data_IF_752892595477
#
_entry.id   IF_752892595477
#
_cell.length_a   1.000
_cell.length_b   1.000
_cell.length_c   1.000
_cell.angle_alpha   90.00
_cell.angle_beta   90.00
_cell.angle_gamma   90.00
#
_symmetry.space_group_name_H-M   'P 1'
#
loop_
_entity.id
_entity.type
_entity.pdbx_description
1 polymer ?
#
# COMPACT_ATOMS: atom_id res chain seq x y z
N UNK A 1 -28.92 -10.49 -45.75
CA UNK A 1 -28.23 -11.59 -46.31
C UNK A 1 -26.86 -10.74 -46.59
N UNK A 2 -26.01 -11.51 -46.71
CA UNK A 2 -25.63 -12.95 -45.88
C UNK A 2 -24.02 -13.12 -46.11
N UNK A 3 -23.20 -13.86 -45.35
CA UNK A 3 -23.75 -15.24 -44.11
C UNK A 3 -22.21 -14.94 -43.16
N UNK A 4 -22.23 -14.73 -42.22
CA UNK A 4 -21.57 -15.89 -40.90
C UNK A 4 -19.52 -16.35 -40.71
N UNK A 5 -19.38 -16.15 -39.67
CA UNK A 5 -18.16 -16.87 -39.74
C UNK A 5 -16.48 -16.28 -39.97
N UNK A 6 -15.63 -16.69 -39.78
CA UNK A 6 -15.30 -17.19 -38.07
C UNK A 6 -13.59 -17.10 -38.05
N UNK A 7 -13.21 -17.07 -36.32
CA UNK A 7 -12.24 -18.11 -35.96
C UNK A 7 -10.74 -16.79 -35.92
N UNK A 8 -10.27 -16.27 -35.11
CA UNK A 8 -8.90 -16.37 -34.51
C UNK A 8 -7.31 -16.38 -34.38
N UNK A 9 -6.47 -15.70 -34.54
CA UNK A 9 -5.32 -15.95 -34.23
C UNK A 9 -4.93 -14.94 -33.12
N UNK A 10 -5.02 -14.76 -31.65
CA UNK A 10 -3.72 -15.15 -31.40
C UNK A 10 -2.06 -14.19 -30.94
N UNK A 11 -2.10 -13.93 -29.84
CA UNK A 11 -1.22 -13.31 -29.04
C UNK A 11 0.10 -12.69 -29.75
N UNK A 12 0.34 -11.57 -29.38
CA UNK A 12 1.70 -11.24 -29.16
C UNK A 12 1.98 -10.76 -27.24
N UNK A 13 2.49 -11.06 -26.27
CA UNK A 13 2.58 -10.92 -24.87
C UNK A 13 3.85 -10.07 -24.98
N UNK A 14 3.82 -8.89 -24.26
CA UNK A 14 4.94 -8.71 -23.79
C UNK A 14 4.79 -8.21 -22.70
N UNK A 15 5.23 -8.68 -21.27
CA UNK A 15 5.24 -8.61 -19.72
C UNK A 15 6.12 -8.13 -19.56
N UNK A 16 6.29 -6.81 -18.79
CA UNK A 16 6.94 -6.55 -17.80
C UNK A 16 6.35 -5.23 -17.23
N UNK A 17 6.88 -4.89 -16.05
CA UNK A 17 6.43 -4.48 -14.64
C UNK A 17 5.20 -4.60 -13.89
N UNK A 18 4.98 -5.90 -13.47
CA UNK A 18 4.44 -6.05 -12.68
C UNK A 18 4.97 -6.29 -10.73
N UNK A 19 4.78 -4.82 -10.53
CA UNK A 19 4.89 -4.33 -9.54
C UNK A 19 3.52 -4.40 -8.15
N UNK A 20 4.01 -5.57 -7.32
CA UNK A 20 2.34 -5.88 -6.53
C UNK A 20 1.65 -4.30 -5.99
N UNK A 21 1.69 -3.37 -6.45
CA UNK A 21 0.64 -2.48 -5.84
C UNK A 21 -0.28 -2.80 -5.13
N UNK A 22 -1.19 -3.19 -4.38
CA UNK A 22 -1.99 -3.55 -2.86
C UNK A 22 -3.28 -2.77 -4.11
N UNK A 23 -4.04 -3.30 -4.91
CA UNK A 23 -5.18 -2.64 -5.46
C UNK A 23 -6.19 -2.62 -3.93
N UNK A 24 -6.76 -1.41 -3.76
CA UNK A 24 -7.72 -1.30 -2.87
C UNK A 24 -8.93 -1.60 -3.23
N UNK A 25 -9.35 -2.51 -3.58
CA UNK A 25 -10.48 -3.30 -4.05
C UNK A 25 -11.61 -1.50 -3.47
N UNK A 26 -12.43 -1.09 -4.43
CA UNK A 26 -13.44 0.02 -4.10
C UNK A 26 -14.55 -0.78 -3.24
N UNK A 27 -14.80 -0.29 -2.04
CA UNK A 27 -16.29 -0.57 -1.70
C UNK A 27 -16.19 0.26 -0.82
N UNK A 28 -17.78 0.61 -1.14
CA UNK A 28 -18.57 1.84 -0.61
C UNK A 28 -19.03 1.09 0.54
N UNK A 29 -19.20 2.93 1.62
CA UNK A 29 -19.23 2.63 3.55
C UNK A 29 -18.66 1.95 4.44
N UNK A 30 -17.78 2.31 4.76
CA UNK A 30 -17.84 2.58 6.57
C UNK A 30 -16.61 0.97 6.96
N UNK A 31 -15.90 0.76 5.71
CA UNK A 31 -14.75 -0.60 6.05
C UNK A 31 -13.92 0.12 7.36
N UNK A 32 -13.56 -0.88 8.36
CA UNK A 32 -12.19 -0.14 9.58
C UNK A 32 -10.87 -0.13 9.27
N UNK A 33 -10.07 0.74 8.95
CA UNK A 33 -8.65 0.44 9.42
C UNK A 33 -8.14 -1.29 9.13
N UNK A 34 -8.78 -1.82 10.46
CA UNK A 34 -8.44 -2.71 11.01
C UNK A 34 -8.84 -4.12 10.02
N UNK A 35 -9.99 -3.68 9.54
CA UNK A 35 -10.58 -4.83 7.91
C UNK A 35 -10.08 -4.50 6.83
N UNK A 36 -9.59 -3.35 6.61
CA UNK A 36 -8.58 -3.05 5.24
C UNK A 36 -7.51 -3.79 5.66
N UNK A 37 -6.58 -3.80 6.99
CA UNK A 37 -5.17 -4.39 6.76
C UNK A 37 -5.63 -5.82 6.89
N UNK A 38 -6.87 -6.59 7.63
CA UNK A 38 -7.36 -8.04 7.36
C UNK A 38 -7.62 -8.48 5.65
N UNK A 39 -8.05 -7.72 5.19
CA UNK A 39 -8.66 -8.12 3.88
C UNK A 39 -7.69 -8.21 2.67
N UNK A 40 -6.54 -7.02 2.79
CA UNK A 40 -5.24 -7.11 2.18
C UNK A 40 -4.22 -8.16 2.60
N UNK A 41 -3.91 -8.30 4.09
CA UNK A 41 -3.19 -9.76 4.05
C UNK A 41 -3.54 -10.62 3.59
N UNK A 42 -5.06 -10.76 3.70
CA UNK A 42 -5.57 -12.45 3.07
C UNK A 42 -5.35 -12.29 1.34
N UNK A 43 -5.69 -11.07 0.64
CA UNK A 43 -5.22 -11.59 -0.51
C UNK A 43 -3.68 -11.34 -1.18
N UNK A 44 -2.60 -11.10 0.01
CA UNK A 44 -1.40 -11.15 0.00
C UNK A 44 -1.52 -12.41 0.46
N UNK A 45 -1.70 -13.11 1.18
CA UNK A 45 -1.28 -14.66 1.43
C UNK A 45 -2.23 -15.27 0.36
N UNK A 46 -3.28 -15.22 -0.24
CA UNK A 46 -3.73 -16.17 -1.25
C UNK A 46 -2.80 -16.45 -2.54
N UNK A 47 -2.04 -14.95 -2.66
CA UNK A 47 -1.34 -14.35 -3.76
C UNK A 47 0.36 -14.85 -3.64
N UNK A 48 0.63 -16.11 -2.47
CA UNK A 48 2.18 -16.07 -2.44
C UNK A 48 2.59 -17.84 -3.18
N UNK A 49 1.29 -17.99 -3.41
CA UNK A 49 1.51 -19.71 -4.14
C UNK A 49 2.22 -20.57 -3.61
N UNK A 50 2.51 -20.36 -2.49
CA UNK A 50 2.89 -21.42 -1.38
C UNK A 50 5.28 -20.96 -1.08
N UNK A 51 5.38 -19.49 -1.88
CA UNK A 51 6.77 -19.31 -1.25
C UNK A 51 6.75 -18.39 0.33
N UNK A 52 7.90 -19.11 0.60
CA UNK A 52 8.09 -18.62 2.00
C UNK A 52 8.14 -16.87 2.27
N UNK A 53 8.16 -15.90 2.89
CA UNK A 53 8.05 -14.80 3.30
C UNK A 53 8.77 -14.12 4.10
N UNK A 54 9.34 -13.49 4.44
CA UNK A 54 10.45 -12.69 5.05
C UNK A 54 10.15 -11.42 5.74
N UNK A 55 10.49 -10.74 6.76
CA UNK A 55 10.35 -9.28 6.71
C UNK A 55 8.62 -8.40 6.64
N UNK A 56 7.83 -9.50 7.20
CA UNK A 56 6.65 -9.23 6.68
C UNK A 56 6.26 -7.82 7.50
N UNK A 57 6.42 -7.88 9.10
CA UNK A 57 6.06 -7.09 10.18
C UNK A 57 6.80 -5.91 9.32
N UNK A 58 8.08 -5.52 8.76
CA UNK A 58 8.68 -4.15 9.04
C UNK A 58 8.11 -3.94 7.35
N UNK A 59 7.77 -4.94 6.38
CA UNK A 59 6.68 -4.17 5.17
C UNK A 59 5.86 -3.55 5.72
N UNK A 60 4.90 -4.60 6.78
CA UNK A 60 2.94 -3.54 6.65
C UNK A 60 3.38 -2.64 7.58
N UNK A 61 4.91 -2.89 8.58
CA UNK A 61 4.02 -1.16 9.18
C UNK A 61 5.37 -0.10 8.70
N UNK A 62 5.72 -0.22 7.33
CA UNK A 62 6.08 0.84 6.51
C UNK A 62 5.00 1.45 5.51
N UNK A 63 4.06 0.62 4.96
CA UNK A 63 3.05 0.58 4.64
C UNK A 63 1.50 1.48 5.27
N UNK A 64 2.11 1.23 6.36
CA UNK A 64 1.32 1.83 7.62
C UNK A 64 1.52 3.22 7.63
N UNK A 65 2.65 3.29 8.13
CA UNK A 65 3.42 4.33 8.97
C UNK A 65 3.65 5.92 7.46
N UNK A 66 4.15 5.23 6.72
CA UNK A 66 3.83 6.29 5.30
C UNK A 66 2.86 7.06 5.39
N UNK A 67 1.96 6.83 4.78
CA UNK A 67 0.72 7.21 4.83
C UNK A 67 0.50 8.53 6.18
N UNK A 68 0.58 7.67 7.52
CA UNK A 68 -0.33 8.41 8.62
C UNK A 68 1.24 9.40 8.41
N UNK A 69 2.23 9.73 8.12
CA UNK A 69 3.42 10.48 8.81
C UNK A 69 2.94 11.55 7.42
N UNK A 70 2.97 11.09 6.47
CA UNK A 70 2.46 12.44 5.23
C UNK A 70 1.20 13.40 5.78
N UNK A 71 0.10 12.19 6.04
CA UNK A 71 -1.08 12.95 6.53
C UNK A 71 -0.84 13.86 7.48
N UNK A 72 -0.13 13.46 8.53
CA UNK A 72 0.10 14.37 9.76
C UNK A 72 1.17 15.58 9.11
N UNK A 73 2.01 15.28 8.56
CA UNK A 73 2.86 16.77 7.89
C UNK A 73 1.94 17.31 7.10
N UNK A 74 1.36 17.12 6.32
CA UNK A 74 0.17 17.82 5.71
C UNK A 74 -0.47 18.33 6.56
N UNK A 75 -1.16 17.94 7.53
CA UNK A 75 -2.00 18.30 8.47
C UNK A 75 -1.49 19.61 9.67
N UNK A 76 -0.62 19.27 10.02
CA UNK A 76 0.69 20.12 10.20
C UNK A 76 1.28 21.34 9.43
N UNK A 77 1.13 21.08 8.15
CA UNK A 77 1.86 22.09 7.70
C UNK A 77 3.26 21.95 7.39
N UNK A 78 4.00 20.71 7.77
CA UNK A 78 5.52 20.97 7.93
C UNK A 78 6.01 20.50 8.95
N UNK A 79 4.88 21.23 10.10
CA UNK A 79 5.71 21.49 11.53
C UNK A 79 5.98 20.30 12.35
N UNK A 80 6.97 19.65 12.37
CA UNK A 80 7.61 18.30 13.01
C UNK A 80 7.64 18.36 14.66
N UNK A 81 7.55 19.44 15.22
CA UNK A 81 7.08 19.82 16.85
C UNK A 81 5.86 19.11 16.95
N UNK A 82 4.93 20.00 15.99
CA UNK A 82 3.51 19.50 16.25
C UNK A 82 3.10 18.04 15.91
N UNK A 83 3.55 17.97 14.51
CA UNK A 83 3.62 16.21 14.31
C UNK A 83 3.95 15.48 14.99
N UNK A 84 4.90 15.63 15.90
CA UNK A 84 5.71 14.69 16.62
C UNK A 84 4.69 14.93 18.08
N UNK A 85 4.24 16.07 18.61
CA UNK A 85 2.87 15.93 19.77
C UNK A 85 1.27 15.05 19.51
N UNK A 86 1.18 15.37 17.96
CA UNK A 86 -0.03 14.50 17.72
C UNK A 86 0.18 13.37 17.43
N UNK A 87 1.26 12.36 17.25
CA UNK A 87 1.78 11.23 17.21
C UNK A 87 1.97 10.55 18.15
N UNK A 88 2.11 11.25 19.45
CA UNK A 88 2.15 10.68 21.07
C UNK A 88 4.05 10.80 20.71
N UNK A 89 4.71 11.02 19.40
CA UNK A 89 5.83 10.65 19.60
C UNK A 89 7.26 11.47 20.13
N UNK A 90 8.31 11.28 20.17
CA UNK A 90 9.23 12.07 20.98
C UNK A 90 10.24 12.77 19.39
N UNK A 91 10.21 13.61 19.26
CA UNK A 91 10.48 14.76 17.92
C UNK A 91 11.39 13.83 17.45
N UNK A 92 12.81 13.24 18.05
CA UNK A 92 13.98 12.60 18.08
C UNK A 92 13.40 11.30 16.74
N UNK A 93 12.31 10.56 17.28
CA UNK A 93 11.95 9.73 17.04
C UNK A 93 11.35 10.18 15.55
N UNK A 94 10.42 10.62 15.52
CA UNK A 94 9.76 11.38 14.45
C UNK A 94 10.78 11.70 13.16
N UNK A 95 11.50 12.65 13.36
CA UNK A 95 12.77 12.56 12.31
C UNK A 95 13.40 11.76 11.96
N UNK A 96 13.38 10.27 12.96
CA UNK A 96 14.41 9.39 12.27
C UNK A 96 13.87 8.68 11.22
N UNK A 97 12.07 8.32 11.72
CA UNK A 97 11.26 7.59 10.58
C UNK A 97 10.87 8.89 9.14
N UNK A 98 11.27 9.74 9.21
CA UNK A 98 10.77 10.94 7.95
C UNK A 98 12.12 10.42 7.03
N UNK A 99 13.30 10.73 8.04
CA UNK A 99 14.72 10.35 6.93
C UNK A 99 14.29 8.64 6.69
N UNK A 100 13.94 7.82 7.37
CA UNK A 100 13.85 6.37 6.90
C UNK A 100 12.97 6.02 5.51
N UNK A 101 12.29 6.76 5.67
CA UNK A 101 10.81 6.95 4.65
C UNK A 101 11.13 8.19 3.29
N UNK A 102 12.33 8.99 3.62
CA UNK A 102 12.85 10.29 2.38
C UNK A 102 11.49 10.91 2.65
N UNK A 103 10.88 11.64 3.76
CA UNK A 103 10.23 12.50 4.07
C UNK A 103 10.38 13.54 4.82
N UNK A 104 11.87 13.93 4.00
CA UNK A 104 13.14 15.13 5.44
C UNK A 104 13.96 15.19 4.01
#
# INVERSE_FOLDING_TARGET
>A
MTSTAARTLISMNTAENRTPHLTLAQTDSQDTLRNCVRRSLIEYFNNLEGEAVNDLYPMVLAEMEIPLLEKVLEYTRGNQTKAAEMLGLNRGTLRKKLKQYGLL
#
